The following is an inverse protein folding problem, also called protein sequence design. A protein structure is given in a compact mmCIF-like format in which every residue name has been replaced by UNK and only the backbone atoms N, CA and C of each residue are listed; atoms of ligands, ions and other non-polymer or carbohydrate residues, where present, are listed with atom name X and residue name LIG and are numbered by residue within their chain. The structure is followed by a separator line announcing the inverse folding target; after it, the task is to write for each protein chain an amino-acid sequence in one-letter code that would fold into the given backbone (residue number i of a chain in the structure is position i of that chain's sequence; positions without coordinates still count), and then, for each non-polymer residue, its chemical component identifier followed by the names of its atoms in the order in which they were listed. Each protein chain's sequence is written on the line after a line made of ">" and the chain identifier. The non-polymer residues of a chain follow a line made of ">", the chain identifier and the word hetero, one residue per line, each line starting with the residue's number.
data_IF_916779942814
#
_entry.id   IF_916779942814
#
_cell.length_a   1.000
_cell.length_b   1.000
_cell.length_c   1.000
_cell.angle_alpha   90.00
_cell.angle_beta   90.00
_cell.angle_gamma   90.00
#
_symmetry.space_group_name_H-M   'P 1'
#
loop_
_entity.id
_entity.type
_entity.pdbx_description
1 polymer ?
2 water ?
#
# COMPACT_ATOMS: atom_id res chain seq x y z
N UNK A 3 10.36 -7.86 14.79
CA UNK A 3 9.11 -8.16 15.55
C UNK A 3 7.89 -8.35 14.64
N UNK A 4 6.92 -7.44 14.73
CA UNK A 4 5.71 -7.56 13.92
C UNK A 4 5.87 -7.17 12.46
N UNK A 5 5.18 -7.92 11.61
CA UNK A 5 5.21 -7.71 10.17
C UNK A 5 3.77 -7.79 9.67
N UNK A 6 3.34 -6.75 8.97
CA UNK A 6 1.98 -6.71 8.48
C UNK A 6 1.84 -6.06 7.11
N UNK A 7 0.97 -6.64 6.30
CA UNK A 7 0.70 -6.13 4.98
C UNK A 7 -0.79 -5.76 4.89
N UNK A 8 -1.05 -4.53 4.47
CA UNK A 8 -2.41 -4.03 4.30
C UNK A 8 -2.84 -4.24 2.87
N UNK A 9 -4.13 -4.41 2.69
CA UNK A 9 -4.71 -4.67 1.38
C UNK A 9 -5.80 -3.66 1.10
N UNK A 10 -5.67 -2.93 0.00
CA UNK A 10 -6.70 -1.99 -0.39
C UNK A 10 -6.92 -2.09 -1.90
N UNK A 11 -8.17 -2.25 -2.33
CA UNK A 11 -8.46 -2.34 -3.75
C UNK A 11 -9.57 -1.38 -4.20
N UNK A 12 -9.84 -0.37 -3.39
CA UNK A 12 -10.86 0.64 -3.70
C UNK A 12 -10.19 1.99 -3.48
N UNK A 13 -10.77 3.06 -4.00
CA UNK A 13 -10.18 4.38 -3.79
C UNK A 13 -11.16 5.40 -3.22
N UNK A 14 -12.29 4.92 -2.72
CA UNK A 14 -13.27 5.83 -2.12
C UNK A 14 -12.60 6.45 -0.88
N UNK A 15 -12.85 7.74 -0.69
CA UNK A 15 -12.25 8.49 0.41
C UNK A 15 -12.24 7.82 1.79
N UNK A 16 -13.41 7.53 2.34
CA UNK A 16 -13.46 6.91 3.67
C UNK A 16 -12.56 5.67 3.82
N UNK A 17 -12.52 4.80 2.81
CA UNK A 17 -11.68 3.61 2.91
C UNK A 17 -10.19 3.98 2.91
N UNK A 18 -9.82 4.93 2.06
CA UNK A 18 -8.43 5.35 1.97
C UNK A 18 -7.98 5.99 3.29
N UNK A 19 -8.79 6.89 3.82
CA UNK A 19 -8.42 7.54 5.08
C UNK A 19 -8.38 6.52 6.22
N UNK A 20 -9.21 5.49 6.13
CA UNK A 20 -9.20 4.47 7.17
C UNK A 20 -7.86 3.71 7.13
N UNK A 21 -7.41 3.34 5.94
CA UNK A 21 -6.13 2.65 5.79
C UNK A 21 -5.00 3.51 6.37
N UNK A 22 -4.95 4.76 5.93
CA UNK A 22 -3.94 5.70 6.40
C UNK A 22 -3.94 5.77 7.92
N UNK A 23 -5.13 5.96 8.49
CA UNK A 23 -5.30 6.03 9.92
C UNK A 23 -4.83 4.75 10.58
N UNK A 24 -5.20 3.61 10.01
CA UNK A 24 -4.79 2.32 10.57
C UNK A 24 -3.26 2.16 10.54
N UNK A 25 -2.62 2.62 9.47
CA UNK A 25 -1.15 2.52 9.37
C UNK A 25 -0.47 3.35 10.47
N UNK A 26 -0.93 4.57 10.68
CA UNK A 26 -0.36 5.42 11.71
C UNK A 26 -0.63 4.88 13.11
N UNK A 27 -1.87 4.43 13.33
CA UNK A 27 -2.28 3.88 14.62
C UNK A 27 -1.36 2.71 14.98
N UNK A 28 -1.15 1.85 13.99
CA UNK A 28 -0.32 0.68 14.16
C UNK A 28 1.12 1.04 14.55
N UNK A 29 1.70 2.03 13.88
CA UNK A 29 3.07 2.43 14.20
C UNK A 29 3.23 2.98 15.62
N UNK A 30 2.14 3.51 16.18
CA UNK A 30 2.16 4.07 17.52
C UNK A 30 1.82 3.06 18.62
N UNK A 31 1.05 2.02 18.29
CA UNK A 31 0.66 1.00 19.27
C UNK A 31 1.62 -0.17 19.38
N UNK A 32 2.43 -0.38 18.36
CA UNK A 32 3.40 -1.47 18.34
C UNK A 32 4.82 -0.92 18.40
N UNK A 33 5.61 -1.43 19.34
CA UNK A 33 6.99 -1.01 19.54
C UNK A 33 7.77 -1.10 18.23
N UNK A 34 7.72 -2.29 17.64
CA UNK A 34 8.44 -2.58 16.41
C UNK A 34 7.56 -3.27 15.36
N UNK A 35 7.35 -2.60 14.23
CA UNK A 35 6.54 -3.20 13.18
C UNK A 35 6.96 -2.79 11.79
N UNK A 36 6.99 -3.79 10.92
CA UNK A 36 7.34 -3.58 9.53
C UNK A 36 5.99 -3.58 8.78
N UNK A 37 5.75 -2.54 8.00
CA UNK A 37 4.49 -2.43 7.28
C UNK A 37 4.58 -2.27 5.76
N UNK A 38 3.72 -3.00 5.04
CA UNK A 38 3.62 -2.89 3.60
C UNK A 38 2.17 -2.68 3.23
N UNK A 39 1.93 -1.83 2.25
CA UNK A 39 0.58 -1.54 1.78
C UNK A 39 0.48 -1.94 0.31
N UNK A 40 -0.34 -2.95 0.05
CA UNK A 40 -0.56 -3.45 -1.30
C UNK A 40 -1.88 -2.94 -1.83
N UNK A 41 -1.79 -2.17 -2.91
CA UNK A 41 -2.96 -1.58 -3.53
C UNK A 41 -3.10 -2.06 -4.96
N UNK A 42 -4.28 -2.55 -5.33
CA UNK A 42 -4.49 -2.96 -6.71
C UNK A 42 -5.88 -2.52 -7.14
N UNK A 43 -6.22 -2.75 -8.41
CA UNK A 43 -7.48 -2.31 -8.98
C UNK A 43 -7.60 -0.81 -8.73
N UNK A 44 -8.80 -0.34 -8.42
CA UNK A 44 -9.01 1.09 -8.19
C UNK A 44 -8.08 1.62 -7.10
N UNK A 45 -7.68 0.73 -6.20
CA UNK A 45 -6.79 1.12 -5.12
C UNK A 45 -5.47 1.73 -5.58
N UNK A 46 -4.98 1.37 -6.76
CA UNK A 46 -3.71 1.96 -7.18
C UNK A 46 -3.80 3.47 -7.42
N UNK A 47 -4.99 3.98 -7.71
CA UNK A 47 -5.13 5.42 -7.94
C UNK A 47 -4.59 6.20 -6.74
N UNK A 48 -4.58 5.56 -5.58
CA UNK A 48 -4.08 6.20 -4.37
C UNK A 48 -2.57 6.40 -4.42
N UNK A 49 -1.89 5.58 -5.22
CA UNK A 49 -0.44 5.68 -5.32
C UNK A 49 0.05 6.55 -6.49
N UNK A 50 -0.88 7.18 -7.22
CA UNK A 50 -0.54 8.04 -8.36
C UNK A 50 0.15 9.32 -7.91
N UNK A 51 0.98 9.90 -8.78
CA UNK A 51 1.67 11.14 -8.44
C UNK A 51 0.65 12.27 -8.26
N UNK A 52 -0.39 12.28 -9.09
CA UNK A 52 -1.41 13.32 -9.02
C UNK A 52 -2.52 13.04 -8.00
N UNK A 53 -2.28 12.10 -7.10
CA UNK A 53 -3.28 11.75 -6.11
C UNK A 53 -3.36 12.75 -4.97
N UNK A 54 -4.58 12.97 -4.50
CA UNK A 54 -4.84 13.88 -3.38
C UNK A 54 -4.23 13.33 -2.09
N UNK A 55 -3.82 12.06 -2.12
CA UNK A 55 -3.24 11.43 -0.94
C UNK A 55 -1.72 11.35 -1.01
N UNK A 56 -1.14 11.96 -2.04
CA UNK A 56 0.31 11.94 -2.24
C UNK A 56 1.09 12.41 -1.01
N UNK A 57 0.61 13.45 -0.34
CA UNK A 57 1.30 13.92 0.84
C UNK A 57 1.35 12.81 1.89
N UNK A 58 0.20 12.17 2.12
CA UNK A 58 0.13 11.09 3.10
C UNK A 58 1.02 9.93 2.67
N UNK A 59 0.96 9.57 1.39
CA UNK A 59 1.79 8.46 0.93
C UNK A 59 3.29 8.75 1.02
N UNK A 60 3.72 9.94 0.59
CA UNK A 60 5.15 10.25 0.65
C UNK A 60 5.63 10.29 2.10
N UNK A 61 4.84 10.90 2.97
CA UNK A 61 5.22 10.98 4.38
C UNK A 61 5.40 9.62 5.03
N UNK A 62 4.43 8.71 4.84
CA UNK A 62 4.53 7.38 5.45
C UNK A 62 5.67 6.56 4.86
N UNK A 63 6.01 6.85 3.61
CA UNK A 63 7.10 6.14 2.96
C UNK A 63 8.37 6.51 3.70
N UNK A 64 8.48 7.79 4.05
CA UNK A 64 9.64 8.27 4.77
C UNK A 64 9.75 7.63 6.14
N UNK A 65 8.62 7.20 6.68
CA UNK A 65 8.63 6.58 7.99
C UNK A 65 8.87 5.08 7.92
N UNK A 66 9.17 4.58 6.72
CA UNK A 66 9.45 3.17 6.57
C UNK A 66 8.34 2.33 5.97
N UNK A 67 7.19 2.94 5.68
CA UNK A 67 6.08 2.20 5.09
C UNK A 67 6.33 2.00 3.59
N UNK A 68 6.21 0.75 3.15
CA UNK A 68 6.41 0.42 1.76
C UNK A 68 5.08 0.22 1.01
N UNK A 69 4.81 1.10 0.05
CA UNK A 69 3.59 0.98 -0.75
C UNK A 69 3.95 0.22 -2.02
N UNK A 70 3.13 -0.77 -2.35
CA UNK A 70 3.34 -1.63 -3.52
C UNK A 70 2.18 -1.59 -4.50
N UNK A 71 2.50 -1.33 -5.77
CA UNK A 71 1.50 -1.28 -6.84
C UNK A 71 1.59 -2.59 -7.61
N UNK A 72 0.47 -3.03 -8.15
CA UNK A 72 0.41 -4.29 -8.88
C UNK A 72 0.84 -4.12 -10.34
N UNK A 73 1.90 -4.84 -10.71
CA UNK A 73 2.45 -4.79 -12.06
C UNK A 73 1.40 -5.06 -13.13
N UNK A 74 0.44 -5.93 -12.83
CA UNK A 74 -0.61 -6.29 -13.77
C UNK A 74 -1.70 -5.23 -13.86
N UNK A 75 -2.33 -4.92 -12.72
CA UNK A 75 -3.37 -3.92 -12.71
C UNK A 75 -2.92 -2.66 -13.46
N UNK A 76 -1.68 -2.22 -13.20
CA UNK A 76 -1.14 -1.02 -13.83
C UNK A 76 -1.46 -0.98 -15.31
N UNK A 77 -1.00 -2.00 -16.02
CA UNK A 77 -1.23 -2.12 -17.45
C UNK A 77 -2.74 -2.05 -17.68
N UNK A 78 -3.45 -2.99 -17.07
CA UNK A 78 -4.90 -3.06 -17.19
C UNK A 78 -5.51 -1.68 -17.07
N UNK A 79 -4.88 -0.83 -16.26
CA UNK A 79 -5.38 0.53 -16.05
C UNK A 79 -4.64 1.58 -16.87
N UNK A 80 -3.95 1.18 -17.92
CA UNK A 80 -3.22 2.16 -18.71
C UNK A 80 -2.33 3.01 -17.80
N UNK A 81 -1.45 2.34 -17.06
CA UNK A 81 -0.53 3.01 -16.16
C UNK A 81 0.81 2.29 -16.24
N UNK A 82 1.87 3.01 -15.91
CA UNK A 82 3.20 2.40 -15.87
C UNK A 82 3.87 3.04 -14.66
N UNK A 83 5.07 2.60 -14.32
CA UNK A 83 5.76 3.15 -13.16
C UNK A 83 6.00 4.65 -13.12
N UNK A 84 5.97 5.28 -14.30
CA UNK A 84 6.18 6.72 -14.42
C UNK A 84 5.00 7.50 -13.85
N UNK A 85 3.85 6.84 -13.75
CA UNK A 85 2.65 7.48 -13.23
C UNK A 85 2.59 7.45 -11.69
N UNK A 86 3.42 6.61 -11.08
CA UNK A 86 3.42 6.45 -9.63
C UNK A 86 4.28 7.45 -8.88
N UNK A 87 3.84 7.79 -7.68
CA UNK A 87 4.56 8.71 -6.82
C UNK A 87 5.93 8.09 -6.50
N UNK A 88 6.93 8.93 -6.26
CA UNK A 88 8.27 8.44 -5.94
C UNK A 88 8.25 7.70 -4.61
N UNK A 89 8.97 6.59 -4.54
CA UNK A 89 9.00 5.84 -3.30
C UNK A 89 8.09 4.63 -3.36
N UNK A 90 7.10 4.68 -4.24
CA UNK A 90 6.17 3.57 -4.39
C UNK A 90 6.86 2.49 -5.21
N UNK A 91 6.82 1.26 -4.71
CA UNK A 91 7.43 0.14 -5.40
C UNK A 91 6.40 -0.65 -6.17
N UNK A 92 6.87 -1.43 -7.12
CA UNK A 92 6.01 -2.24 -7.95
C UNK A 92 6.31 -3.71 -7.70
N UNK A 93 5.25 -4.49 -7.49
CA UNK A 93 5.41 -5.92 -7.28
C UNK A 93 4.80 -6.56 -8.51
N UNK A 94 5.20 -7.79 -8.80
CA UNK A 94 4.69 -8.47 -9.97
C UNK A 94 3.19 -8.71 -9.92
N UNK A 95 2.66 -8.93 -8.72
CA UNK A 95 1.23 -9.19 -8.52
C UNK A 95 0.79 -8.78 -7.12
N UNK A 96 -0.28 -8.00 -7.05
CA UNK A 96 -0.78 -7.55 -5.76
C UNK A 96 -1.19 -8.72 -4.89
N UNK A 97 -2.11 -9.55 -5.38
CA UNK A 97 -2.56 -10.70 -4.61
C UNK A 97 -1.43 -11.70 -4.38
N UNK A 98 -0.58 -11.91 -5.39
CA UNK A 98 0.53 -12.82 -5.24
C UNK A 98 1.47 -12.35 -4.13
N UNK A 99 1.80 -11.07 -4.12
CA UNK A 99 2.69 -10.54 -3.09
C UNK A 99 2.05 -10.76 -1.71
N UNK A 100 0.75 -10.50 -1.60
CA UNK A 100 0.04 -10.70 -0.34
C UNK A 100 0.11 -12.17 0.10
N UNK A 101 -0.09 -13.09 -0.84
CA UNK A 101 -0.03 -14.50 -0.51
C UNK A 101 1.38 -14.91 -0.09
N UNK A 102 2.38 -14.40 -0.79
CA UNK A 102 3.77 -14.72 -0.43
C UNK A 102 4.06 -14.21 0.98
N UNK A 103 3.65 -12.97 1.23
CA UNK A 103 3.88 -12.35 2.53
C UNK A 103 3.21 -13.15 3.65
N UNK A 104 1.93 -13.47 3.47
CA UNK A 104 1.20 -14.24 4.47
C UNK A 104 1.90 -15.57 4.68
N UNK A 105 2.37 -16.16 3.59
CA UNK A 105 3.07 -17.44 3.65
C UNK A 105 4.38 -17.31 4.42
N UNK A 106 4.98 -16.12 4.40
CA UNK A 106 6.23 -15.87 5.11
C UNK A 106 5.99 -15.49 6.58
N UNK A 107 4.75 -15.57 7.03
CA UNK A 107 4.45 -15.24 8.42
C UNK A 107 3.91 -13.84 8.70
N UNK A 108 3.73 -13.02 7.67
CA UNK A 108 3.21 -11.68 7.89
C UNK A 108 1.71 -11.72 8.23
N UNK A 109 1.27 -10.76 9.03
CA UNK A 109 -0.14 -10.66 9.39
C UNK A 109 -0.84 -9.91 8.23
N UNK A 110 -2.14 -10.10 8.10
CA UNK A 110 -2.89 -9.48 7.03
C UNK A 110 -4.04 -8.63 7.54
N UNK A 111 -4.13 -7.41 7.03
CA UNK A 111 -5.21 -6.51 7.42
C UNK A 111 -5.89 -5.94 6.18
N UNK A 112 -7.21 -6.08 6.12
CA UNK A 112 -7.98 -5.57 4.99
C UNK A 112 -9.00 -4.54 5.53
N UNK A 113 -8.60 -3.26 5.59
CA UNK A 113 -9.52 -2.24 6.10
C UNK A 113 -10.76 -2.09 5.24
#
# INVERSE_FOLDING_TARGET
>A
XVDYRVVFHIDEDDESRVLLLISNVRNLMADLESVRIEVVAYSMGVNVLRRDSEYSGDVSELTGQGVRFCACSNTLRASGMDGDDLLEGVDVVSSGVGHIVRRQTEGWAYIRP
#
